data_IF_657896645457
#
_entry.id   IF_657896645457
#
_cell.length_a   1.000
_cell.length_b   1.000
_cell.length_c   1.000
_cell.angle_alpha   90.00
_cell.angle_beta   90.00
_cell.angle_gamma   90.00
#
_symmetry.space_group_name_H-M   'P 1'
#
loop_
_entity.id
_entity.type
_entity.pdbx_description
1 polymer ?
#
# COMPACT_ATOMS: atom_id res chain seq x y z
N UNK A 1 -7.07 9.48 5.79
CA UNK A 1 -6.89 8.36 6.91
C UNK A 1 -5.14 7.91 6.57
N UNK A 2 -4.45 8.10 6.94
CA UNK A 2 -3.18 7.07 7.10
C UNK A 2 -3.87 5.98 6.36
N UNK A 3 -3.34 5.49 5.31
CA UNK A 3 -3.72 3.53 5.69
C UNK A 3 -3.88 3.08 6.79
N UNK A 4 -4.59 3.16 7.27
CA UNK A 4 -4.50 2.34 8.58
C UNK A 4 -4.57 0.90 8.01
N UNK A 5 -3.16 0.51 7.91
CA UNK A 5 -3.09 -1.11 8.15
C UNK A 5 -3.31 -1.79 9.27
N UNK A 6 -4.00 -1.50 9.92
CA UNK A 6 -4.74 -2.24 11.07
C UNK A 6 -5.60 -3.49 11.04
N UNK A 7 -4.83 -3.67 9.99
CA UNK A 7 -5.40 -5.39 9.76
C UNK A 7 -4.92 -6.26 10.49
N UNK A 8 -5.21 -7.39 11.22
CA UNK A 8 -4.75 -8.49 11.83
C UNK A 8 -3.98 -8.94 11.53
N UNK A 9 -3.95 -9.32 10.20
CA UNK A 9 -3.44 -10.24 9.43
C UNK A 9 -1.69 -9.17 9.12
N UNK A 10 -1.18 -8.16 9.94
CA UNK A 10 0.24 -7.64 10.07
C UNK A 10 0.34 -8.03 11.18
N UNK A 11 0.18 -8.29 12.03
CA UNK A 11 0.20 -8.69 13.41
C UNK A 11 0.77 -10.45 13.34
N UNK A 12 0.04 -11.20 12.55
CA UNK A 12 0.22 -12.26 12.22
C UNK A 12 1.30 -12.62 11.72
N UNK A 13 2.20 -11.27 10.20
CA UNK A 13 3.32 -11.34 10.22
C UNK A 13 4.28 -11.03 10.79
N UNK A 14 4.03 -10.52 12.27
CA UNK A 14 5.00 -10.09 13.09
C UNK A 14 5.41 -8.98 12.76
N UNK A 15 4.89 -7.81 11.92
CA UNK A 15 4.86 -6.68 11.80
C UNK A 15 4.60 -5.80 13.02
N UNK A 16 5.54 -5.07 13.59
CA UNK A 16 5.60 -4.42 14.63
C UNK A 16 4.83 -2.85 14.60
N UNK A 17 4.14 -2.27 15.28
CA UNK A 17 3.22 -0.72 15.38
C UNK A 17 4.45 0.23 14.75
N UNK A 18 5.56 0.08 15.16
CA UNK A 18 6.39 1.02 14.93
C UNK A 18 6.62 0.98 13.49
N UNK A 19 7.07 -0.28 12.67
CA UNK A 19 7.43 -0.86 11.24
C UNK A 19 5.93 -0.24 10.95
N UNK A 20 4.44 -0.54 11.46
CA UNK A 20 3.90 -0.27 10.52
C UNK A 20 3.25 1.30 10.22
N UNK A 21 4.13 2.33 11.23
CA UNK A 21 4.10 3.65 11.29
C UNK A 21 5.01 3.84 10.48
N UNK A 22 6.25 3.56 10.61
CA UNK A 22 7.39 3.87 9.21
C UNK A 22 6.89 3.61 7.72
N UNK A 23 6.13 2.54 7.18
CA UNK A 23 5.65 2.29 6.37
C UNK A 23 4.82 2.51 5.79
N UNK A 24 3.96 4.01 6.48
CA UNK A 24 3.17 5.49 5.67
C UNK A 24 3.61 6.16 5.14
N UNK A 25 2.95 6.60 4.02
CA UNK A 25 2.98 7.24 2.68
C UNK A 25 1.98 8.59 3.38
N UNK A 26 2.35 10.07 3.26
CA UNK A 26 1.65 10.85 3.80
C UNK A 26 0.74 10.67 2.56
N UNK A 27 -0.78 11.05 3.10
CA UNK A 27 -2.52 10.48 2.74
C UNK A 27 -2.66 11.83 1.21
N UNK A 28 -2.01 13.27 1.76
CA UNK A 28 -2.34 14.43 0.89
C UNK A 28 -0.87 13.73 -0.37
N UNK A 29 0.03 13.37 -0.78
CA UNK A 29 0.64 13.11 -1.90
C UNK A 29 0.25 11.83 -2.10
N UNK A 30 -0.71 11.32 -2.13
CA UNK A 30 -0.63 10.11 -2.84
C UNK A 30 -2.03 10.51 -4.14
N UNK A 31 -1.50 10.38 -5.24
CA UNK A 31 -2.14 10.47 -6.42
C UNK A 31 -1.88 9.15 -7.29
N UNK A 32 -2.99 8.57 -7.91
CA UNK A 32 -3.54 7.85 -8.42
C UNK A 32 -3.96 7.74 -10.15
N UNK A 33 -3.14 6.64 -10.80
CA UNK A 33 -3.03 6.89 -12.64
C UNK A 33 -4.18 5.60 -13.22
N UNK A 34 -4.51 5.20 -12.88
CA UNK A 34 -5.85 4.11 -13.29
C UNK A 34 -6.74 3.58 -12.91
N UNK A 35 -8.09 4.10 -12.08
CA UNK A 35 -8.34 5.35 -13.06
C UNK A 35 -7.65 6.81 -12.63
N UNK A 36 -7.28 7.81 -13.51
CA UNK A 36 -7.23 9.25 -12.62
C UNK A 36 -7.58 9.54 -11.33
N UNK A 37 -6.99 9.78 -10.34
CA UNK A 37 -7.91 10.13 -8.93
C UNK A 37 -6.51 10.48 -7.66
N UNK A 38 -7.39 10.89 -6.98
CA UNK A 38 -6.28 11.05 -5.45
C UNK A 38 -6.92 10.78 -4.43
N UNK A 39 -6.18 10.70 -2.98
CA UNK A 39 -6.69 10.14 -2.00
C UNK A 39 -8.04 11.03 -1.32
N UNK A 40 -9.12 10.07 -0.81
CA UNK A 40 -10.46 10.62 -0.94
C UNK A 40 -10.98 11.30 -1.71
N UNK A 41 -10.68 11.14 -3.12
CA UNK A 41 -11.42 11.52 -4.29
C UNK A 41 -11.93 10.68 -4.45
N UNK A 42 -12.30 10.51 -6.46
CA UNK A 42 -12.99 9.43 -6.84
C UNK A 42 -12.15 8.68 -7.02
N UNK A 43 -12.06 7.63 -7.17
CA UNK A 43 -11.51 6.30 -7.33
C UNK A 43 -11.13 5.71 -5.77
N UNK A 44 -10.49 6.76 -5.04
CA UNK A 44 -9.95 6.10 -3.58
C UNK A 44 -10.61 4.84 -2.98
N UNK A 45 -11.99 5.22 -3.14
CA UNK A 45 -12.70 3.56 -2.07
C UNK A 45 -12.35 2.68 -3.01
N UNK A 46 -11.84 2.57 -4.49
CA UNK A 46 -11.53 1.25 -5.29
C UNK A 46 -10.14 0.87 -4.99
N UNK A 47 -9.15 2.05 -4.80
CA UNK A 47 -7.70 1.77 -4.26
C UNK A 47 -7.62 0.85 -3.11
N UNK A 48 -8.46 1.80 -2.07
CA UNK A 48 -8.25 0.97 -0.54
C UNK A 48 -9.07 -0.24 -0.60
N UNK A 49 -10.07 -0.83 -1.54
CA UNK A 49 -10.59 -2.00 -1.96
C UNK A 49 -9.57 -3.27 -2.13
N UNK A 50 -8.92 -2.90 -3.17
CA UNK A 50 -8.04 -3.62 -3.90
C UNK A 50 -6.59 -3.94 -2.71
N UNK A 51 -5.88 -2.83 -2.09
CA UNK A 51 -5.06 -2.91 -1.29
C UNK A 51 -5.30 -3.65 -0.17
N UNK A 52 -6.97 -3.50 0.09
CA UNK A 52 -7.11 -4.54 1.35
C UNK A 52 -7.50 -5.99 0.64
N UNK A 53 -7.89 -6.39 -0.63
CA UNK A 53 -7.50 -7.60 -0.98
C UNK A 53 -6.28 -8.21 -1.01
N UNK A 54 -5.06 -7.61 -1.49
CA UNK A 54 -3.61 -7.67 -1.39
C UNK A 54 -3.22 -8.24 -0.22
N UNK A 55 -3.68 -7.33 1.30
CA UNK A 55 -3.43 -7.96 2.54
C UNK A 55 -3.81 -8.97 2.99
N UNK A 56 -5.26 -9.19 3.00
CA UNK A 56 -6.37 -10.23 3.35
C UNK A 56 -5.95 -11.71 2.40
N UNK A 57 -5.17 -11.62 1.18
CA UNK A 57 -5.27 -12.54 0.57
C UNK A 57 -3.66 -13.24 -0.02
N UNK A 58 -2.94 -12.47 1.01
CA UNK A 58 -1.20 -12.89 1.37
C UNK A 58 -0.85 -13.70 1.71
N UNK A 59 0.13 -14.82 2.06
CA UNK A 59 0.16 -15.67 2.87
C UNK A 59 1.15 -14.67 3.78
N UNK A 60 2.58 -14.39 3.49
CA UNK A 60 3.35 -13.80 4.08
C UNK A 60 3.51 -12.26 3.76
N UNK A 61 4.37 -11.57 4.24
CA UNK A 61 4.54 -9.88 4.63
C UNK A 61 5.48 -10.24 3.09
N UNK A 62 6.50 -10.87 2.35
CA UNK A 62 6.95 -10.91 1.35
C UNK A 62 6.51 -10.79 0.36
N UNK A 63 5.48 -11.87 0.23
CA UNK A 63 4.05 -12.00 -0.77
C UNK A 63 3.47 -10.74 -0.90
N UNK A 64 3.14 -9.77 0.24
CA UNK A 64 2.21 -8.59 0.20
C UNK A 64 3.15 -7.60 -0.23
N UNK A 65 4.54 -7.82 0.08
CA UNK A 65 5.64 -6.65 -0.49
C UNK A 65 5.57 -6.45 -2.40
N UNK A 66 5.64 -8.05 -2.61
CA UNK A 66 6.12 -7.96 -4.07
C UNK A 66 4.53 -8.02 -5.01
N UNK A 67 3.18 -7.84 -4.05
CA UNK A 67 2.36 -7.68 -4.67
C UNK A 67 1.40 -6.15 -4.54
N UNK A 68 1.90 -5.60 -3.16
CA UNK A 68 2.03 -3.75 -3.33
C UNK A 68 3.04 -3.13 -4.54
N UNK A 69 4.38 -3.70 -4.91
CA UNK A 69 5.05 -3.23 -5.82
C UNK A 69 4.51 -3.31 -7.48
N UNK A 70 3.73 -4.32 -7.42
CA UNK A 70 2.90 -4.44 -8.22
C UNK A 70 1.77 -3.55 -8.49
N UNK A 71 0.96 -3.96 -7.86
CA UNK A 71 0.03 -3.26 -7.77
C UNK A 71 0.45 -1.13 -7.88
N UNK A 72 1.74 -0.73 -7.32
CA UNK A 72 1.89 0.58 -7.57
C UNK A 72 2.54 0.79 -8.13
N UNK A 73 3.16 0.43 -9.15
CA UNK A 73 3.19 0.40 -10.59
C UNK A 73 2.19 0.73 -11.79
N UNK A 74 1.32 -0.23 -11.28
CA UNK A 74 -0.22 0.06 -12.19
C UNK A 74 -1.35 1.00 -11.34
N UNK A 75 -1.04 1.46 -9.88
CA UNK A 75 -1.99 2.38 -9.46
C UNK A 75 -1.45 3.41 -9.18
N UNK A 76 -0.48 3.80 -8.89
CA UNK A 76 0.49 4.93 -7.89
C UNK A 76 1.09 5.78 -9.12
N UNK A 77 0.89 7.09 -9.17
CA UNK A 77 1.94 8.08 -10.17
C UNK A 77 2.94 7.90 -9.36
N UNK A 78 4.26 7.90 -10.40
CA UNK A 78 5.53 7.23 -9.73
C UNK A 78 5.69 5.80 -9.77
N UNK A 79 4.78 5.34 -9.90
CA UNK A 79 4.97 3.74 -9.90
C UNK A 79 5.26 3.17 -8.12
N UNK A 80 6.63 2.46 -8.27
CA UNK A 80 7.30 1.72 -7.26
C UNK A 80 7.56 2.69 -6.26
N UNK A 81 8.52 4.28 -6.99
CA UNK A 81 9.28 5.34 -6.18
C UNK A 81 7.93 5.61 -5.55
N UNK A 82 6.76 5.85 -5.55
CA UNK A 82 6.41 6.43 -4.67
C UNK A 82 6.07 5.64 -3.46
N UNK A 83 6.31 4.53 -3.10
CA UNK A 83 5.87 3.90 -1.72
C UNK A 83 7.55 4.03 -1.04
N UNK A 84 7.29 3.98 0.37
CA UNK A 84 8.34 3.84 1.38
C UNK A 84 9.20 3.28 0.63
N UNK A 85 10.64 3.63 1.29
CA UNK A 85 11.87 2.55 1.02
C UNK A 85 11.62 1.24 1.56
N UNK A 86 11.30 0.89 2.71
CA UNK A 86 11.15 0.05 3.31
C UNK A 86 10.22 -0.81 2.84
N UNK A 87 8.67 -0.47 2.00
CA UNK A 87 8.18 -1.41 0.74
C UNK A 87 8.78 -1.05 -0.44
N UNK A 88 10.06 -0.78 -1.21
CA UNK A 88 10.49 -0.71 -2.83
C UNK A 88 11.48 -2.33 -2.23
N UNK A 89 11.10 -2.92 -4.04
CA UNK A 89 12.10 -4.08 -3.90
C UNK A 89 12.88 -3.47 -4.94
N UNK A 90 14.29 -3.26 -4.36
CA UNK A 90 15.61 -2.66 -5.39
C UNK A 90 16.11 -3.95 -6.03
N UNK A 91 15.53 -3.35 -7.36
CA UNK A 91 16.51 -4.34 -8.07
C UNK A 91 17.84 -4.59 -8.04
#
# INVERSE_FOLDING_TARGET
>A
MAFSFTSPTFKHWGVTAEQIRELRTAINEVEFVNPTGKHGGLGSTAAHNELLKIIDSSKDYNMFVRRLNNWANYRLKGGVEALPDGLRIKK
#
